data_IF_912683544954
#
_entry.id   IF_912683544954
#
_cell.length_a   1.000
_cell.length_b   1.000
_cell.length_c   1.000
_cell.angle_alpha   90.00
_cell.angle_beta   90.00
_cell.angle_gamma   90.00
#
_symmetry.space_group_name_H-M   'P 1'
#
loop_
_entity.id
_entity.type
_entity.pdbx_description
1 polymer ?
#
# COMPACT_ATOMS: atom_id res chain seq x y z
N UNK A 1 18.46 37.72 10.51
CA UNK A 1 17.55 36.65 10.32
C UNK A 1 17.55 35.50 11.30
N UNK A 2 16.12 35.92 11.72
CA UNK A 2 15.61 35.04 13.35
C UNK A 2 15.25 33.96 13.15
N UNK A 3 15.98 33.49 14.55
CA UNK A 3 15.42 31.29 14.45
C UNK A 3 14.66 31.04 14.49
N UNK A 4 13.43 31.82 14.23
CA UNK A 4 12.11 31.31 14.24
C UNK A 4 11.88 31.33 13.02
N UNK A 5 11.98 32.22 12.03
CA UNK A 5 11.86 31.72 10.76
C UNK A 5 12.53 30.50 10.43
N UNK A 6 13.71 30.31 10.62
CA UNK A 6 14.58 29.06 10.30
C UNK A 6 13.82 27.50 11.41
N UNK A 7 12.92 27.83 12.19
CA UNK A 7 12.38 26.94 12.95
C UNK A 7 10.84 26.52 12.54
N UNK A 8 10.15 27.70 11.69
CA UNK A 8 8.82 27.54 10.81
C UNK A 8 9.25 26.95 9.78
N UNK A 9 10.02 27.31 8.78
CA UNK A 9 10.72 26.61 7.61
C UNK A 9 10.67 25.16 7.76
N UNK A 10 11.83 24.76 9.14
CA UNK A 10 11.65 23.00 9.26
C UNK A 10 10.26 22.20 9.14
N UNK A 11 9.69 22.98 10.42
CA UNK A 11 8.03 22.45 10.65
C UNK A 11 7.29 22.40 9.28
N UNK A 12 7.66 23.49 8.86
CA UNK A 12 6.21 23.47 6.89
C UNK A 12 7.72 22.26 6.20
N UNK A 13 8.70 22.19 6.23
CA UNK A 13 9.15 20.84 5.43
C UNK A 13 9.07 19.80 5.95
N UNK A 14 8.95 19.18 7.36
CA UNK A 14 8.39 18.04 7.29
C UNK A 14 6.65 18.11 7.57
N UNK A 15 6.21 18.57 7.59
CA UNK A 15 4.33 19.11 7.13
C UNK A 15 4.49 18.41 5.43
N UNK A 16 5.20 19.32 4.91
CA UNK A 16 5.10 18.92 3.38
C UNK A 16 5.60 17.92 3.28
N UNK A 17 6.74 17.24 3.62
CA UNK A 17 7.34 16.34 3.26
C UNK A 17 6.37 14.88 3.09
N UNK A 18 5.37 14.64 4.47
CA UNK A 18 4.54 14.24 4.97
C UNK A 18 3.40 13.91 4.10
N UNK A 19 2.84 15.33 3.55
CA UNK A 19 1.56 15.56 2.28
C UNK A 19 1.90 14.81 1.69
N UNK A 20 3.25 15.46 0.90
CA UNK A 20 3.49 14.83 -0.60
C UNK A 20 3.79 13.53 -0.60
N UNK A 21 4.28 12.50 0.53
CA UNK A 21 4.51 11.29 0.60
C UNK A 21 2.93 10.89 0.71
N UNK A 22 2.33 11.24 1.03
CA UNK A 22 0.33 10.57 1.00
C UNK A 22 -0.24 10.94 -0.21
N UNK A 23 0.44 11.59 -0.96
CA UNK A 23 -0.26 12.28 -2.15
C UNK A 23 0.35 11.48 -3.29
N UNK A 24 2.37 10.78 -3.23
CA UNK A 24 2.61 10.46 -4.03
C UNK A 24 2.31 9.05 -3.96
N UNK A 25 1.73 8.67 -2.54
CA UNK A 25 1.18 6.85 -2.23
C UNK A 25 -0.04 7.15 -3.17
N UNK A 26 -0.84 7.96 -2.86
CA UNK A 26 -2.58 7.67 -3.51
C UNK A 26 -2.10 8.05 -5.18
N UNK A 27 -1.06 8.70 -6.06
CA UNK A 27 -1.16 8.35 -7.41
C UNK A 27 -0.10 7.73 -8.16
N UNK A 28 0.74 6.51 -6.99
CA UNK A 28 1.45 5.55 -6.96
C UNK A 28 0.02 4.08 -7.24
N UNK A 29 -1.13 4.41 -6.09
CA UNK A 29 -2.36 3.93 -6.08
C UNK A 29 -2.82 3.67 -7.39
N UNK A 30 -3.22 5.28 -7.97
CA UNK A 30 -3.73 5.50 -8.89
C UNK A 30 -2.99 4.44 -10.82
N UNK A 31 -1.64 4.84 -10.78
CA UNK A 31 -0.72 3.82 -11.71
C UNK A 31 -1.39 2.41 -11.83
N UNK A 32 -1.21 1.96 -10.41
CA UNK A 32 -1.00 0.74 -10.45
C UNK A 32 -2.62 -0.12 -10.66
N UNK A 33 -3.87 0.70 -10.66
CA UNK A 33 -4.87 0.60 -11.37
C UNK A 33 -5.39 0.94 -12.59
N UNK A 34 -4.37 1.41 -13.10
CA UNK A 34 -4.52 1.75 -14.74
C UNK A 34 -3.56 0.67 -15.50
N UNK A 35 -2.33 0.56 -14.88
CA UNK A 35 -1.72 -0.31 -15.36
C UNK A 35 -2.17 -1.71 -15.09
N UNK A 36 -2.82 -2.46 -14.06
CA UNK A 36 -3.86 -3.39 -13.75
C UNK A 36 -4.69 -3.85 -14.85
N UNK A 37 -5.47 -2.94 -15.16
CA UNK A 37 -6.41 -2.74 -16.35
C UNK A 37 -5.89 -3.00 -17.26
N UNK A 38 -5.24 -2.73 -18.48
CA UNK A 38 -4.21 -2.56 -19.62
C UNK A 38 -3.63 -4.19 -19.92
N UNK A 39 -2.96 -4.35 -18.60
CA UNK A 39 -1.77 -5.84 -18.32
C UNK A 39 -3.02 -6.77 -17.32
N UNK A 40 -3.89 -7.53 -17.43
CA UNK A 40 -4.46 -7.89 -16.46
C UNK A 40 -3.63 -9.24 -15.86
N UNK A 41 -2.41 -10.01 -16.92
CA UNK A 41 -1.81 -11.20 -17.15
C UNK A 41 -1.02 -10.58 -15.78
N UNK A 42 0.22 -9.66 -15.92
CA UNK A 42 0.61 -8.83 -15.04
C UNK A 42 0.21 -8.56 -13.36
N UNK A 43 -1.41 -8.37 -13.47
CA UNK A 43 -2.34 -8.01 -12.30
C UNK A 43 -2.27 -9.70 -11.67
N UNK A 44 -2.71 -10.47 -12.46
CA UNK A 44 -3.32 -12.27 -11.84
C UNK A 44 -1.88 -12.39 -11.28
N UNK A 45 -0.48 -12.05 -12.33
CA UNK A 45 0.65 -12.81 -11.37
C UNK A 45 1.06 -12.37 -10.23
N UNK A 46 0.67 -11.15 -9.84
CA UNK A 46 0.90 -10.12 -8.47
C UNK A 46 0.31 -11.29 -7.62
N UNK A 47 -1.09 -11.17 -7.70
CA UNK A 47 -1.89 -11.51 -6.77
C UNK A 47 -1.45 -13.03 -6.37
N UNK A 48 -0.66 -13.74 -6.95
CA UNK A 48 -0.46 -15.42 -6.96
C UNK A 48 0.73 -14.94 -6.10
N UNK A 49 1.82 -14.45 -6.97
CA UNK A 49 2.97 -14.27 -5.85
C UNK A 49 3.05 -13.58 -4.36
N UNK A 50 1.60 -13.00 -4.16
CA UNK A 50 1.17 -12.52 -2.80
C UNK A 50 0.60 -13.58 -1.62
N UNK A 51 -0.29 -14.11 -2.45
CA UNK A 51 -1.22 -15.34 -2.04
C UNK A 51 0.17 -16.51 -1.71
N UNK A 52 1.31 -16.68 -2.52
CA UNK A 52 1.86 -17.59 -2.36
C UNK A 52 3.35 -17.45 -1.15
N UNK A 53 3.06 -15.94 -0.96
CA UNK A 53 4.26 -15.20 0.33
C UNK A 53 3.44 -15.35 1.49
N UNK A 54 1.89 -15.45 1.57
CA UNK A 54 1.31 -15.58 2.53
C UNK A 54 1.42 -17.31 3.18
N UNK A 55 0.90 -17.73 2.12
CA UNK A 55 0.99 -19.36 2.58
C UNK A 55 3.01 -19.63 2.97
N UNK A 56 3.73 -19.34 2.96
CA UNK A 56 5.02 -19.58 3.37
C UNK A 56 5.32 -18.93 5.21
N UNK A 57 4.27 -18.14 5.23
CA UNK A 57 4.20 -17.52 6.49
C UNK A 57 3.43 -17.88 7.34
N UNK A 58 2.77 -19.13 6.61
CA UNK A 58 1.65 -19.52 7.77
C UNK A 58 1.80 -21.18 7.14
N UNK A 59 3.09 -21.91 7.21
CA UNK A 59 3.12 -22.92 6.94
C UNK A 59 2.07 -24.21 7.31
N UNK A 60 1.62 -23.85 8.45
CA UNK A 60 1.22 -24.61 9.47
C UNK A 60 -0.68 -24.78 9.50
N UNK A 61 -0.81 -23.36 8.78
CA UNK A 61 -2.17 -23.55 8.56
C UNK A 61 -2.48 -23.48 7.02
N UNK A 62 -3.53 -24.30 7.17
CA UNK A 62 -4.26 -24.47 5.71
C UNK A 62 -4.94 -23.44 5.55
N UNK A 63 -4.82 -22.17 5.20
CA UNK A 63 -5.42 -20.71 4.79
C UNK A 63 -6.69 -21.50 3.53
N UNK A 64 -7.62 -21.21 3.95
CA UNK A 64 -9.06 -21.21 2.60
C UNK A 64 -8.16 -20.29 1.45
N UNK A 65 -8.62 -20.04 0.63
CA UNK A 65 -9.04 -18.99 -0.40
C UNK A 65 -9.53 -17.90 0.23
N UNK A 66 -10.58 -17.87 0.63
CA UNK A 66 -11.57 -16.94 1.55
C UNK A 66 -10.10 -16.25 2.01
N UNK A 67 -9.79 -17.07 3.65
CA UNK A 67 -9.14 -16.80 4.32
C UNK A 67 -7.96 -15.51 3.67
N UNK A 68 -7.07 -16.40 2.58
CA UNK A 68 -6.20 -15.63 1.78
C UNK A 68 -6.83 -13.91 1.21
N UNK A 69 -7.91 -14.08 0.92
CA UNK A 69 -8.47 -12.87 0.23
C UNK A 69 -8.94 -11.93 1.56
N UNK A 70 -9.33 -12.26 2.54
CA UNK A 70 -9.69 -11.38 3.93
C UNK A 70 -7.89 -10.86 4.01
N UNK A 71 -7.36 -11.66 4.32
CA UNK A 71 -5.56 -11.18 4.68
C UNK A 71 -4.96 -10.05 3.78
N UNK A 72 -4.94 -10.36 2.40
CA UNK A 72 -4.68 -9.56 1.39
C UNK A 72 -5.72 -8.59 1.33
N UNK A 73 -6.97 -8.39 1.75
CA UNK A 73 -8.01 -6.56 1.37
C UNK A 73 -7.12 -6.36 3.24
N UNK A 74 -6.80 -7.13 3.78
CA UNK A 74 -6.52 -6.34 5.23
C UNK A 74 -5.15 -5.65 5.06
N UNK A 75 -4.32 -6.09 4.47
CA UNK A 75 -3.25 -5.48 3.59
C UNK A 75 -3.09 -4.15 2.62
N UNK A 76 -4.23 -4.46 2.03
CA UNK A 76 -4.25 -3.49 1.18
C UNK A 76 -5.23 -2.54 1.63
N UNK A 77 -5.55 -2.32 2.62
CA UNK A 77 -6.30 -1.45 3.66
C UNK A 77 -7.72 -1.46 2.60
N UNK A 78 -8.39 -1.98 2.43
CA UNK A 78 -9.55 -2.26 1.63
C UNK A 78 -10.69 -3.28 2.72
N UNK A 79 -10.11 -3.45 3.79
CA UNK A 79 -10.84 -4.47 4.90
C UNK A 79 -11.45 -3.69 6.12
N UNK A 80 -11.03 -2.79 6.09
CA UNK A 80 -11.89 -2.02 7.28
C UNK A 80 -13.74 -1.88 7.59
N UNK A 81 -14.70 -2.13 6.51
CA UNK A 81 -15.67 -2.17 6.45
C UNK A 81 -16.62 -3.83 7.25
N UNK A 82 -15.76 -4.54 7.71
CA UNK A 82 -16.08 -5.76 8.71
C UNK A 82 -15.86 -5.80 10.51
#
# INVERSE_FOLDING_TARGET
MGLYDDKERGDERVHFAREDEKLLRKLLSKVKAQADQVDKQGADGHKDAEAAKLKKILPKHKLTDQEIELLLGWKHGVGDEL
#
